data_IF_558436380378
#
_entry.id   IF_558436380378
#
_cell.length_a   1.000
_cell.length_b   1.000
_cell.length_c   1.000
_cell.angle_alpha   90.00
_cell.angle_beta   90.00
_cell.angle_gamma   90.00
#
_symmetry.space_group_name_H-M   'P 1'
#
loop_
_entity.id
_entity.type
_entity.pdbx_description
1 polymer ?
#
# COMPACT_ATOMS: atom_id res chain seq x y z
N UNK A 1 24.36 3.21 17.58
CA UNK A 1 23.64 2.65 16.95
C UNK A 1 23.97 0.80 17.15
N UNK A 2 23.80 0.14 17.95
CA UNK A 2 24.28 -1.23 18.14
C UNK A 2 23.38 -2.20 17.37
N UNK A 3 24.34 -2.60 16.24
CA UNK A 3 23.99 -3.92 15.63
C UNK A 3 23.11 -4.88 16.24
N UNK A 4 21.87 -4.77 16.32
CA UNK A 4 20.96 -6.02 17.09
C UNK A 4 21.36 -7.48 15.85
N UNK A 5 22.13 -7.86 16.44
CA UNK A 5 21.61 -9.79 15.87
C UNK A 5 20.90 -10.22 15.00
N UNK A 6 21.52 -10.71 14.06
CA UNK A 6 20.58 -11.60 13.34
C UNK A 6 19.29 -12.87 13.65
N UNK A 7 18.40 -12.15 13.74
CA UNK A 7 16.85 -12.47 14.19
C UNK A 7 16.41 -12.55 12.83
N UNK A 8 15.92 -13.81 12.32
CA UNK A 8 15.39 -14.09 11.20
C UNK A 8 13.46 -13.40 11.45
N UNK A 9 13.34 -13.52 12.54
CA UNK A 9 11.75 -12.84 12.56
C UNK A 9 11.57 -11.57 13.47
N UNK A 10 10.43 -11.02 13.45
CA UNK A 10 10.43 -9.71 13.82
C UNK A 10 9.95 -10.33 15.30
N UNK A 11 10.28 -9.02 16.35
CA UNK A 11 9.55 -9.27 17.67
C UNK A 11 8.62 -9.99 18.31
N UNK A 12 8.24 -11.06 18.85
CA UNK A 12 7.19 -11.13 18.96
C UNK A 12 6.06 -10.75 19.24
N UNK A 13 5.58 -9.71 20.13
CA UNK A 13 4.50 -9.10 19.80
C UNK A 13 4.35 -8.03 18.48
N UNK A 14 5.20 -7.98 17.68
CA UNK A 14 4.87 -7.32 16.60
C UNK A 14 4.67 -8.39 15.40
N UNK A 15 4.92 -9.70 15.45
CA UNK A 15 4.52 -11.09 14.55
C UNK A 15 3.02 -11.17 15.10
N UNK A 16 2.85 -11.40 16.40
CA UNK A 16 1.38 -11.94 16.88
C UNK A 16 0.45 -10.39 16.10
N UNK A 17 0.58 -9.34 16.33
CA UNK A 17 -0.22 -8.58 15.73
C UNK A 17 -0.08 -8.64 14.29
N UNK A 18 1.16 -8.57 13.62
CA UNK A 18 0.90 -8.87 12.56
C UNK A 18 -0.16 -10.13 11.84
N UNK A 19 0.50 -11.39 12.63
CA UNK A 19 -0.32 -12.83 11.93
C UNK A 19 -2.33 -12.45 12.58
N UNK A 20 -2.65 -11.56 13.73
CA UNK A 20 -3.56 -11.25 13.75
C UNK A 20 -4.57 -10.49 12.85
N UNK A 21 -3.54 -9.21 11.98
CA UNK A 21 -4.29 -8.47 11.18
C UNK A 21 -4.60 -8.69 9.68
N UNK A 22 -3.44 -9.59 9.42
CA UNK A 22 -3.37 -10.70 8.13
C UNK A 22 -4.90 -11.78 8.04
N UNK A 23 -5.10 -12.48 9.47
CA UNK A 23 -6.16 -13.30 9.59
C UNK A 23 -7.48 -12.51 9.66
N UNK A 24 -7.86 -11.49 10.07
CA UNK A 24 -8.67 -10.59 9.96
C UNK A 24 -9.02 -10.42 8.77
N UNK A 25 -7.60 -9.66 8.00
CA UNK A 25 -7.95 -9.28 6.64
C UNK A 25 -8.33 -10.46 5.53
N UNK A 26 -7.50 -11.09 5.56
CA UNK A 26 -7.78 -12.75 4.54
C UNK A 26 -9.01 -12.92 5.30
N UNK A 27 -9.39 -13.07 6.60
CA UNK A 27 -11.08 -13.13 6.73
C UNK A 27 -12.51 -12.52 6.04
N UNK A 28 -11.57 -11.25 6.08
CA UNK A 28 -13.06 -10.52 5.62
C UNK A 28 -12.90 -10.32 4.11
N UNK A 29 -11.72 -11.13 3.71
CA UNK A 29 -11.42 -10.36 2.20
C UNK A 29 -12.54 -11.91 1.29
N UNK A 30 -11.93 -13.36 2.01
CA UNK A 30 -12.54 -14.39 1.45
C UNK A 30 -13.80 -14.36 1.98
N UNK A 31 -14.95 -13.83 3.00
CA UNK A 31 -15.69 -14.03 2.72
C UNK A 31 -16.69 -12.98 2.29
N UNK A 32 -16.25 -11.57 2.11
CA UNK A 32 -17.05 -10.91 0.92
C UNK A 32 -17.01 -11.37 -0.29
N UNK A 33 -15.31 -12.33 -0.69
CA UNK A 33 -15.99 -12.62 -2.00
C UNK A 33 -16.35 -14.28 -1.98
N UNK A 34 -16.83 -14.81 -1.24
CA UNK A 34 -17.77 -16.01 -0.92
C UNK A 34 -19.03 -15.67 -1.49
N UNK A 35 -19.29 -14.33 -0.72
CA UNK A 35 -21.23 -13.90 -1.05
C UNK A 35 -21.28 -12.99 -1.91
N UNK A 36 -20.19 -12.52 -2.71
CA UNK A 36 -20.43 -11.45 -3.54
C UNK A 36 -19.50 -10.93 -4.74
N UNK A 37 -18.83 -12.09 -5.00
CA UNK A 37 -17.90 -12.76 -5.85
C UNK A 37 -16.35 -12.32 -5.91
N UNK A 38 -15.18 -12.54 -6.65
CA UNK A 38 -13.94 -12.46 -5.88
C UNK A 38 -13.73 -10.99 -6.53
N UNK A 39 -14.23 -10.11 -7.51
CA UNK A 39 -13.64 -8.67 -7.41
C UNK A 39 -13.69 -8.10 -6.39
N UNK A 40 -14.75 -8.56 -5.08
CA UNK A 40 -15.57 -7.12 -4.19
C UNK A 40 -14.37 -8.08 -3.20
N UNK A 41 -14.20 -9.46 -2.65
CA UNK A 41 -13.07 -9.99 -1.95
C UNK A 41 -11.82 -9.23 -2.23
N UNK A 42 -11.25 -9.16 -3.34
CA UNK A 42 -10.17 -8.27 -3.78
C UNK A 42 -10.14 -6.88 -3.17
N UNK A 43 -11.32 -5.99 -3.71
CA UNK A 43 -11.97 -5.04 -2.87
C UNK A 43 -11.45 -4.72 -1.28
N UNK A 44 -11.80 -5.76 -0.89
CA UNK A 44 -11.89 -6.15 0.79
C UNK A 44 -10.82 -5.89 1.44
N UNK A 45 -9.65 -6.74 0.59
CA UNK A 45 -8.18 -6.57 0.97
C UNK A 45 -7.67 -5.21 0.69
N UNK A 46 -8.43 -4.16 -0.31
CA UNK A 46 -7.60 -3.01 -0.50
C UNK A 46 -7.71 -2.03 0.60
N UNK A 47 -9.34 -2.38 0.81
CA UNK A 47 -10.03 -1.54 1.63
C UNK A 47 -9.24 -1.43 2.73
N UNK A 48 -9.51 -2.83 3.27
CA UNK A 48 -8.89 -3.51 4.85
C UNK A 48 -7.51 -2.85 4.83
N UNK A 49 -6.57 -3.21 4.07
CA UNK A 49 -5.26 -2.88 3.83
C UNK A 49 -4.77 -1.53 4.29
N UNK A 50 -5.58 -0.80 3.29
CA UNK A 50 -5.30 0.95 3.35
C UNK A 50 -5.44 1.55 4.76
N UNK A 51 -6.96 1.45 5.61
CA UNK A 51 -7.09 1.29 6.58
C UNK A 51 -6.37 0.48 8.19
N UNK A 52 -5.18 -0.11 8.16
CA UNK A 52 -5.17 -1.10 8.68
C UNK A 52 -4.50 -0.31 9.67
N UNK A 53 -3.38 0.82 9.67
CA UNK A 53 -2.58 1.32 10.38
C UNK A 53 -3.74 2.32 10.86
N UNK A 54 -4.45 3.07 10.38
CA UNK A 54 -5.47 3.77 11.63
C UNK A 54 -6.23 2.83 12.40
N UNK A 55 -6.91 1.82 11.85
CA UNK A 55 -7.34 0.77 12.30
C UNK A 55 -6.41 0.41 14.31
N UNK A 56 -5.21 0.90 14.01
CA UNK A 56 -4.42 0.54 15.33
C UNK A 56 -4.64 2.06 16.11
N UNK A 57 -5.13 2.93 15.58
CA UNK A 57 -4.81 4.10 16.31
C UNK A 57 -5.96 4.53 17.42
N UNK A 58 -5.80 4.82 17.99
CA UNK A 58 -7.08 5.42 19.30
C UNK A 58 -7.82 6.41 17.98
N UNK A 59 -9.08 6.42 18.17
CA UNK A 59 -9.90 7.48 17.74
C UNK A 59 -11.09 6.77 17.38
N UNK A 60 -12.40 7.45 16.81
CA UNK A 60 -13.49 7.16 16.08
C UNK A 60 -13.49 6.00 15.39
N UNK A 61 -14.30 4.91 14.93
CA UNK A 61 -14.23 4.06 13.73
C UNK A 61 -14.95 4.08 12.83
N UNK A 62 -15.76 5.43 13.11
CA UNK A 62 -16.60 6.06 12.18
C UNK A 62 -15.36 6.58 10.90
N UNK A 63 -14.81 7.22 11.43
CA UNK A 63 -13.57 8.10 10.59
C UNK A 63 -12.67 6.67 9.39
N UNK A 64 -12.09 5.63 9.97
CA UNK A 64 -11.93 4.55 8.73
C UNK A 64 -12.96 3.81 7.78
N UNK A 65 -14.15 4.38 8.05
CA UNK A 65 -15.46 3.62 7.67
C UNK A 65 -15.68 5.00 6.58
N UNK A 66 -15.55 6.46 7.24
CA UNK A 66 -15.80 7.47 6.10
C UNK A 66 -15.15 7.99 5.18
N UNK A 67 -13.72 7.34 5.52
CA UNK A 67 -12.59 7.61 4.79
C UNK A 67 -12.56 6.53 3.62
N UNK A 68 -12.72 5.21 4.32
CA UNK A 68 -12.92 3.62 3.16
C UNK A 68 -14.43 3.92 2.02
N UNK A 69 -15.60 4.61 2.45
CA UNK A 69 -16.64 5.12 2.04
C UNK A 69 -15.91 6.10 0.64
N UNK A 70 -15.29 7.29 0.61
CA UNK A 70 -14.81 8.20 -0.46
C UNK A 70 -14.42 7.06 -0.98
N UNK A 71 -13.04 6.61 -0.70
CA UNK A 71 -12.06 5.94 -1.38
C UNK A 71 -12.97 4.96 -2.49
N UNK A 72 -13.92 4.09 -1.18
CA UNK A 72 -14.78 3.28 -2.44
C UNK A 72 -15.61 3.73 -3.32
N UNK A 73 -15.99 4.72 -3.32
CA UNK A 73 -16.49 6.03 -4.80
C UNK A 73 -15.36 6.22 -5.67
N UNK A 74 -14.27 6.47 -5.55
CA UNK A 74 -13.29 6.87 -6.11
C UNK A 74 -12.91 5.67 -6.95
N UNK A 75 -12.44 4.66 -5.87
CA UNK A 75 -12.37 2.59 -6.75
C UNK A 75 -13.21 2.76 -7.72
N UNK A 76 -14.74 2.27 -7.54
CA UNK A 76 -15.30 2.03 -8.16
C UNK A 76 -15.89 3.41 -9.59
N UNK A 77 -15.57 4.85 -9.70
CA UNK A 77 -15.08 5.20 -10.66
C UNK A 77 -13.77 5.22 -11.68
N UNK A 78 -12.88 4.47 -10.84
CA UNK A 78 -11.83 3.88 -11.63
C UNK A 78 -12.29 2.79 -12.75
N UNK A 79 -12.70 2.21 -12.22
CA UNK A 79 -13.27 0.73 -12.89
C UNK A 79 -14.07 1.30 -14.31
N UNK A 80 -15.10 2.11 -13.99
CA UNK A 80 -15.59 2.55 -15.21
C UNK A 80 -15.22 3.34 -16.16
N UNK A 81 -13.41 3.55 -15.84
CA UNK A 81 -12.45 4.53 -16.74
C UNK A 81 -11.21 3.52 -17.05
N UNK A 82 -11.54 2.53 -16.71
CA UNK A 82 -10.25 1.77 -17.12
C UNK A 82 -9.59 1.91 -17.81
N UNK A 83 -10.75 2.47 -18.94
CA UNK A 83 -9.83 2.38 -20.60
C UNK A 83 -9.48 4.06 -21.45
N UNK A 84 -9.83 4.97 -19.62
CA UNK A 84 -9.23 6.25 -19.92
C UNK A 84 -7.85 6.48 -19.04
N UNK A 85 -6.62 6.65 -19.05
CA UNK A 85 -5.68 6.69 -19.08
C UNK A 85 -5.45 7.72 -17.52
N UNK A 86 -6.07 9.31 -18.02
CA UNK A 86 -5.84 10.17 -17.89
C UNK A 86 -7.25 10.03 -16.72
N UNK A 87 -8.18 9.40 -17.05
CA UNK A 87 -9.32 9.41 -15.75
C UNK A 87 -8.93 8.74 -14.87
N UNK A 88 -8.33 7.29 -14.82
CA UNK A 88 -7.68 6.76 -13.52
C UNK A 88 -6.49 7.51 -12.87
N UNK A 89 -5.84 8.24 -13.42
CA UNK A 89 -4.60 9.28 -13.32
C UNK A 89 -5.29 10.53 -12.31
N UNK A 90 -6.31 11.04 -12.54
CA UNK A 90 -7.31 12.09 -12.08
C UNK A 90 -7.95 11.45 -10.56
N UNK A 91 -8.27 10.04 -10.83
CA UNK A 91 -9.18 9.59 -9.67
C UNK A 91 -8.35 9.28 -8.84
N UNK A 92 -7.05 9.01 -9.30
CA UNK A 92 -6.08 8.38 -8.10
C UNK A 92 -5.12 9.73 -7.81
N UNK A 93 -5.19 10.86 -8.24
CA UNK A 93 -4.80 11.73 -7.71
C UNK A 93 -6.39 12.52 -6.56
N UNK A 94 -7.08 12.78 -6.91
CA UNK A 94 -8.06 12.61 -5.79
C UNK A 94 -8.29 11.79 -4.81
N UNK A 95 -7.66 10.37 -4.80
CA UNK A 95 -7.99 9.81 -3.81
C UNK A 95 -6.72 10.28 -2.61
N UNK A 96 -5.49 10.75 -3.21
CA UNK A 96 -4.98 11.67 -2.11
C UNK A 96 -5.15 12.75 -1.53
N UNK A 97 -6.09 13.57 -2.24
CA UNK A 97 -6.53 14.67 -1.83
C UNK A 97 -7.37 14.65 -0.85
N UNK A 98 -8.48 13.34 -0.69
CA UNK A 98 -9.33 13.12 -0.44
C UNK A 98 -8.94 12.34 1.34
N UNK A 99 -7.57 12.46 0.96
CA UNK A 99 -6.81 11.76 2.19
C UNK A 99 -5.99 12.67 3.38
N UNK A 100 -6.73 14.33 2.68
CA UNK A 100 -5.87 15.21 3.37
C UNK A 100 -6.44 15.27 4.91
N UNK A 101 -7.92 15.51 5.51
CA UNK A 101 -8.35 15.46 6.08
C UNK A 101 -7.87 14.54 7.22
N UNK A 102 -7.81 13.12 6.88
CA UNK A 102 -6.83 11.88 7.69
C UNK A 102 -5.84 12.38 8.24
N UNK A 103 -5.04 12.68 6.77
CA UNK A 103 -3.36 13.19 7.24
C UNK A 103 -3.12 13.69 8.06
N UNK A 104 -4.05 15.64 8.56
CA UNK A 104 -3.90 16.59 8.93
C UNK A 104 -4.00 16.13 10.51
N UNK A 105 -4.58 14.21 10.66
CA UNK A 105 -5.30 13.89 12.07
C UNK A 105 -4.55 13.17 12.73
N UNK A 106 -4.11 11.80 11.68
CA UNK A 106 -3.55 11.00 11.69
C UNK A 106 -2.06 10.88 11.79
N UNK A 107 -1.75 11.83 10.36
CA UNK A 107 -0.36 11.48 9.91
C UNK A 107 -0.07 10.77 9.00
N UNK A 108 0.84 10.67 8.14
CA UNK A 108 1.10 10.05 6.87
C UNK A 108 0.87 8.31 6.43
N UNK A 109 -0.22 7.84 7.65
CA UNK A 109 -0.70 6.56 7.46
C UNK A 109 -1.59 6.22 6.39
N UNK A 110 -2.15 7.01 5.61
CA UNK A 110 -3.07 6.65 4.59
C UNK A 110 -2.76 6.70 3.10
N UNK A 111 -1.49 6.85 3.00
CA UNK A 111 -0.45 6.85 2.26
C UNK A 111 -0.95 5.46 0.35
N UNK A 112 -2.18 5.11 1.00
CA UNK A 112 -2.26 3.22 0.55
C UNK A 112 -3.54 3.82 0.19
N UNK A 113 -4.28 5.06 0.01
CA UNK A 113 -5.79 5.26 -0.82
C UNK A 113 -5.44 5.24 -2.09
N UNK A 114 -4.27 6.15 -2.44
CA UNK A 114 -4.10 6.47 -3.96
C UNK A 114 -3.99 4.78 -4.55
N UNK A 115 -2.85 3.90 -4.17
CA UNK A 115 -2.37 2.75 -4.62
C UNK A 115 -3.83 2.04 -4.46
N UNK A 116 -5.26 2.48 -3.66
CA UNK A 116 -6.71 1.47 -3.43
C UNK A 116 -7.10 1.69 -5.21
N UNK A 117 -7.21 3.53 -5.40
CA UNK A 117 -8.18 3.40 -6.89
C UNK A 117 -6.90 3.37 -8.14
N UNK A 118 -5.35 3.28 -8.07
CA UNK A 118 -5.10 2.98 -8.68
C UNK A 118 -5.17 1.20 -9.24
N UNK A 119 -5.23 0.77 -8.35
CA UNK A 119 -5.25 -0.85 -8.54
C UNK A 119 -6.61 -1.34 -8.73
N UNK A 120 -7.87 -0.75 -8.65
CA UNK A 120 -9.40 -0.86 -8.83
C UNK A 120 -9.00 -0.44 -10.30
N UNK A 121 -8.63 0.65 -11.00
CA UNK A 121 -8.30 1.29 -12.21
C UNK A 121 -7.22 0.27 -13.10
N UNK A 122 -6.88 -0.57 -12.78
CA UNK A 122 -6.01 -1.76 -13.58
C UNK A 122 -6.08 -2.80 -13.22
N UNK A 123 -5.28 -3.90 -14.24
CA UNK A 123 -5.62 -5.00 -14.29
C UNK A 123 -5.87 -6.07 -13.63
N UNK A 124 -5.67 -5.90 -12.13
CA UNK A 124 -5.50 -6.21 -10.82
C UNK A 124 -6.81 -7.29 -10.49
N UNK A 125 -8.18 -7.22 -10.98
CA UNK A 125 -8.76 -8.26 -11.52
C UNK A 125 -9.91 -7.19 -12.12
N UNK A 126 -11.02 -8.07 -13.06
CA UNK A 126 -11.90 -7.77 -13.60
C UNK A 126 -13.04 -6.95 -12.23
N UNK A 127 -12.82 -6.32 -11.54
CA UNK A 127 -13.65 -5.78 -10.19
C UNK A 127 -14.96 -5.84 -10.32
N UNK A 128 -15.38 -4.84 -11.40
CA UNK A 128 -15.85 -3.92 -11.71
C UNK A 128 -16.63 -3.24 -10.49
N UNK A 129 -17.79 -1.84 -10.50
CA UNK A 129 -17.47 -0.77 -9.84
C UNK A 129 -18.43 -0.76 -8.91
N UNK A 130 -19.73 -2.23 -8.92
CA UNK A 130 -20.10 -2.62 -7.41
C UNK A 130 -19.42 -3.13 -6.73
N UNK A 131 -18.70 -4.17 -6.92
CA UNK A 131 -17.77 -4.90 -6.22
C UNK A 131 -16.60 -3.98 -5.33
N UNK A 132 -15.56 -3.41 -6.52
CA UNK A 132 -14.98 -2.35 -6.34
C UNK A 132 -15.37 -1.29 -5.06
N UNK A 133 -16.98 -0.68 -5.09
CA UNK A 133 -17.47 -0.30 -4.06
C UNK A 133 -17.70 -0.49 -2.87
N UNK A 134 -18.54 -1.90 -2.64
CA UNK A 134 -19.20 -2.61 -1.76
C UNK A 134 -17.76 -3.29 -0.68
N UNK A 135 -16.94 -3.63 -1.94
CA UNK A 135 -15.45 -4.56 -1.47
C UNK A 135 -14.83 -3.54 -0.86
N UNK A 136 -14.28 -2.36 -1.04
CA UNK A 136 -13.41 -1.72 -0.93
C UNK A 136 -14.13 -0.81 0.89
N UNK A 137 -15.29 -0.43 0.64
CA UNK A 137 -16.30 0.00 2.01
C UNK A 137 -16.18 -1.07 2.92
N UNK A 138 -16.53 -2.77 2.63
CA UNK A 138 -16.81 -3.44 3.73
C UNK A 138 -15.82 -4.14 4.50
N UNK A 139 -14.50 -3.96 3.68
CA UNK A 139 -12.82 -4.06 4.24
C UNK A 139 -12.57 -2.57 5.06
N UNK A 140 -12.69 -1.82 4.58
CA UNK A 140 -12.77 -0.62 5.60
C UNK A 140 -13.12 -0.25 6.91
N UNK A 141 -14.18 -0.89 6.40
CA UNK A 141 -15.38 -1.09 8.16
C UNK A 141 -15.15 -1.90 8.95
N UNK A 142 -15.18 -3.21 8.43
CA UNK A 142 -14.98 -4.46 8.91
C UNK A 142 -13.79 -4.76 9.43
N UNK A 143 -12.40 -4.22 9.41
CA UNK A 143 -10.82 -3.87 10.27
C UNK A 143 -10.98 -2.95 10.91
N UNK A 144 -11.25 -2.13 10.67
CA UNK A 144 -11.26 -1.47 12.48
C UNK A 144 -12.24 -1.57 13.45
N UNK A 145 -13.92 -2.69 13.12
CA UNK A 145 -14.48 -2.53 14.14
C UNK A 145 -14.23 -3.90 14.71
N UNK A 146 -13.27 -4.70 13.89
CA UNK A 146 -12.99 -6.37 14.31
C UNK A 146 -11.93 -5.92 15.56
N UNK A 147 -10.47 -4.63 14.71
CA UNK A 147 -9.80 -4.38 15.78
C UNK A 147 -10.06 -3.77 17.12
N UNK A 148 -10.98 -2.73 17.09
CA UNK A 148 -11.85 -2.15 17.83
C UNK A 148 -12.35 -3.16 18.75
N UNK A 149 -13.09 -3.93 18.36
CA UNK A 149 -13.51 -5.28 19.49
C UNK A 149 -12.47 -6.12 19.89
N UNK A 150 -11.60 -5.81 19.42
CA UNK A 150 -10.32 -7.00 20.09
C UNK A 150 -9.49 -6.29 20.77
N UNK A 151 -9.55 -4.83 20.76
CA UNK A 151 -8.95 -3.57 21.62
C UNK A 151 -7.56 -3.48 21.27
N UNK A 152 -7.23 -3.70 20.06
CA UNK A 152 -5.85 -3.47 19.32
C UNK A 152 -5.71 -2.10 18.82
N UNK A 153 -6.67 -0.81 18.61
CA UNK A 153 -6.49 0.42 18.71
C UNK A 153 -5.92 1.12 19.82
N UNK A 154 -4.38 0.73 20.04
CA UNK A 154 -3.50 1.70 21.04
C UNK A 154 -2.62 2.03 20.56
N UNK A 155 -2.46 2.47 19.80
CA UNK A 155 -1.42 3.78 18.59
C UNK A 155 -2.01 5.25 19.35
N UNK A 156 -0.98 6.13 19.59
CA UNK A 156 -1.30 7.21 19.33
C UNK A 156 -1.28 8.22 18.04
N UNK A 157 -2.49 8.86 17.49
CA UNK A 157 -2.21 9.65 16.55
C UNK A 157 -0.89 10.15 16.59
N UNK A 158 -0.27 10.88 15.19
CA UNK A 158 0.76 11.60 14.86
C UNK A 158 0.18 12.83 14.05
N UNK A 159 -0.25 13.52 14.48
CA UNK A 159 -1.19 14.77 13.15
C UNK A 159 0.10 15.57 13.09
N UNK A 160 -0.46 16.19 11.72
CA UNK A 160 0.82 16.53 10.57
C UNK A 160 0.23 18.04 10.60
N UNK A 161 1.31 19.28 10.43
CA UNK A 161 1.04 20.58 10.65
C UNK A 161 0.37 20.90 9.02
N UNK A 162 -0.68 21.67 9.03
CA UNK A 162 -1.27 22.07 7.88
C UNK A 162 -0.60 22.19 6.94
N UNK A 163 0.25 22.78 7.17
CA UNK A 163 1.88 23.71 6.35
C UNK A 163 2.67 22.92 5.56
N UNK A 164 2.69 20.92 6.32
CA UNK A 164 3.41 20.24 5.90
C UNK A 164 2.49 19.22 5.55
N UNK A 165 1.27 19.30 5.73
CA UNK A 165 0.30 18.30 5.49
C UNK A 165 -0.58 18.33 3.83
N UNK A 166 -0.52 19.25 3.85
CA UNK A 166 -1.10 19.89 2.42
C UNK A 166 -0.28 19.87 1.39
N UNK A 167 0.94 20.23 1.58
CA UNK A 167 2.20 20.25 0.44
C UNK A 167 2.42 18.79 0.34
N UNK A 168 2.55 17.87 1.42
CA UNK A 168 2.81 16.57 0.64
C UNK A 168 1.64 15.80 -0.06
N UNK A 169 0.12 15.97 0.59
CA UNK A 169 -1.08 15.53 -0.28
C UNK A 169 -0.80 16.01 -1.33
N UNK A 170 -0.54 17.23 -1.70
CA UNK A 170 -0.81 17.34 -3.11
C UNK A 170 0.70 17.23 -3.80
N UNK A 171 1.98 16.86 -3.63
CA UNK A 171 2.80 16.19 -3.93
C UNK A 171 2.72 14.70 -4.59
N UNK A 172 1.72 14.52 -3.49
CA UNK A 172 1.17 12.23 -3.72
C UNK A 172 0.06 12.26 -4.93
N UNK A 173 -1.03 13.67 -4.98
CA UNK A 173 -1.80 13.63 -5.92
C UNK A 173 -1.37 13.87 -7.12
N UNK A 174 -0.45 15.00 -7.40
CA UNK A 174 0.11 15.15 -8.43
C UNK A 174 1.40 13.76 -8.82
N UNK A 175 2.01 13.07 -7.90
CA UNK A 175 3.30 12.09 -8.67
C UNK A 175 2.20 11.18 -8.57
N UNK A 176 1.44 10.58 -7.82
CA UNK A 176 0.56 9.68 -7.63
C UNK A 176 -0.88 9.19 -9.31
N UNK A 177 -1.04 10.72 -9.53
CA UNK A 177 -1.75 10.97 -10.55
C UNK A 177 -1.36 10.61 -11.75
N UNK A 178 -0.01 11.50 -11.98
CA UNK A 178 0.66 11.75 -13.36
C UNK A 178 1.01 9.79 -13.17
N UNK A 179 1.96 9.59 -12.24
CA UNK A 179 2.52 8.31 -12.44
C UNK A 179 1.87 7.10 -13.25
N UNK A 180 0.19 6.96 -13.14
CA UNK A 180 -0.70 6.23 -13.19
C UNK A 180 -1.26 6.62 -13.93
N UNK A 181 -1.57 7.89 -15.07
CA UNK A 181 -1.62 8.43 -16.07
C UNK A 181 -1.32 7.86 -17.34
N UNK A 182 0.64 8.42 -16.88
CA UNK A 182 1.66 8.23 -17.90
C UNK A 182 1.44 6.19 -18.07
N UNK A 183 1.48 5.98 -16.73
CA UNK A 183 2.28 4.38 -17.29
C UNK A 183 0.90 3.59 -17.95
N UNK A 184 -0.59 3.57 -17.47
CA UNK A 184 -1.55 3.64 -18.27
C UNK A 184 -1.49 3.91 -19.96
N UNK A 185 -1.41 5.11 -20.17
CA UNK A 185 -0.80 5.39 -21.75
C UNK A 185 -0.13 4.67 -22.51
N UNK A 186 1.05 4.62 -21.52
CA UNK A 186 2.52 3.83 -21.83
C UNK A 186 2.19 1.70 -22.00
N UNK A 187 0.74 1.72 -21.72
CA UNK A 187 0.14 0.01 -21.22
C UNK A 187 1.15 -0.59 -20.46
N UNK A 188 1.88 0.15 -19.43
CA UNK A 188 2.67 -0.43 -18.15
C UNK A 188 1.43 -1.54 -17.46
N UNK A 189 2.32 -3.18 -17.22
CA UNK A 189 1.50 -3.97 -16.79
C UNK A 189 1.84 -3.27 -15.11
N UNK A 190 0.87 -3.76 -14.28
CA UNK A 190 1.33 -3.40 -12.79
C UNK A 190 1.66 -1.92 -12.74
N UNK A 191 0.98 -1.53 -13.25
CA UNK A 191 1.51 -0.23 -12.69
C UNK A 191 1.35 0.78 -11.45
N UNK A 192 0.43 0.20 -10.73
CA UNK A 192 0.05 0.25 -9.68
C UNK A 192 1.09 0.49 -8.63
N UNK A 193 2.06 -0.24 -8.81
CA UNK A 193 3.51 -0.38 -8.04
C UNK A 193 4.14 0.64 -8.08
N UNK A 194 4.87 1.67 -9.20
CA UNK A 194 4.51 2.95 -9.09
C UNK A 194 3.92 3.71 -7.83
N UNK A 195 3.15 3.54 -7.68
CA UNK A 195 2.23 4.42 -6.84
C UNK A 195 2.52 3.82 -5.81
N UNK A 196 2.69 2.54 -5.47
CA UNK A 196 2.89 2.02 -3.91
C UNK A 196 4.04 2.38 -3.45
N UNK A 197 4.99 2.38 -4.43
CA UNK A 197 6.50 2.51 -4.04
C UNK A 197 6.57 4.44 -3.87
N UNK A 198 6.25 4.90 -4.75
CA UNK A 198 5.93 6.98 -4.78
C UNK A 198 5.47 6.97 -2.72
N UNK A 199 4.57 6.22 -2.46
CA UNK A 199 3.62 6.70 -1.58
C UNK A 199 4.20 5.81 -0.23
N UNK A 200 5.54 4.70 -0.47
CA UNK A 200 5.83 3.96 0.59
C UNK A 200 7.15 4.89 0.70
N UNK A 201 7.76 5.73 -0.17
CA UNK A 201 9.33 6.39 0.22
C UNK A 201 9.02 8.03 0.56
N UNK A 202 7.86 8.71 -0.59
CA UNK A 202 7.85 9.82 -0.17
C UNK A 202 7.14 10.13 1.22
N UNK A 203 7.86 10.71 2.47
CA UNK A 203 7.57 10.98 3.30
C UNK A 203 7.49 12.48 4.19
N UNK A 204 6.47 13.21 4.71
CA UNK A 204 6.59 14.77 4.87
C UNK A 204 8.16 14.67 6.11
N UNK A 205 9.13 14.48 5.99
CA UNK A 205 10.15 14.41 6.97
C UNK A 205 11.36 14.98 6.14
N UNK A 206 12.38 15.46 6.36
CA UNK A 206 13.22 16.17 5.62
C UNK A 206 14.44 15.28 5.90
N UNK A 207 14.80 15.28 5.09
CA UNK A 207 16.48 13.91 4.78
C UNK A 207 15.78 12.33 5.25
N UNK A 208 14.59 12.43 5.36
CA UNK A 208 14.59 10.38 5.90
C UNK A 208 14.28 10.16 4.55
N UNK A 209 13.53 10.99 3.32
CA UNK A 209 13.09 10.33 1.90
C UNK A 209 14.24 9.71 1.16
N UNK A 210 15.68 10.02 1.15
CA UNK A 210 17.05 9.51 0.23
C UNK A 210 17.06 8.27 1.21
N UNK A 211 16.99 8.37 2.50
CA UNK A 211 17.61 6.63 3.52
C UNK A 211 16.57 6.05 3.26
N UNK A 212 14.98 6.10 3.33
CA UNK A 212 13.91 5.06 2.64
C UNK A 212 13.73 5.20 1.50
N UNK A 213 14.11 5.65 0.59
CA UNK A 213 14.52 4.97 -0.66
C UNK A 213 15.51 4.33 -0.47
N UNK A 214 16.45 4.26 -0.61
CA UNK A 214 17.60 3.23 -0.61
C UNK A 214 16.94 2.15 0.11
N UNK A 215 16.31 1.70 1.33
CA UNK A 215 16.14 0.89 2.35
C UNK A 215 14.76 0.00 1.50
N UNK A 216 14.01 0.50 0.51
CA UNK A 216 12.88 0.43 -0.20
C UNK A 216 13.29 -0.53 -1.55
N UNK A 217 14.02 0.18 -2.01
CA UNK A 217 15.04 -0.65 -3.42
C UNK A 217 15.33 -1.85 -3.20
N UNK A 218 16.24 -1.86 -1.70
CA UNK A 218 17.26 -3.16 -1.46
C UNK A 218 16.33 -3.99 -0.74
N UNK A 219 14.97 -3.89 0.28
CA UNK A 219 14.42 -4.50 1.00
C UNK A 219 13.52 -5.10 -0.94
N UNK A 220 13.36 -4.57 -1.76
CA UNK A 220 12.20 -5.16 -2.74
C UNK A 220 13.15 -5.76 -3.73
N UNK A 221 14.37 -5.74 -3.72
CA UNK A 221 15.29 -6.18 -4.72
C UNK A 221 15.37 -7.69 -4.04
N UNK A 222 15.90 -7.66 -3.07
CA UNK A 222 16.50 -8.91 -2.08
C UNK A 222 15.08 -9.93 -2.18
N UNK A 223 13.78 -9.23 -1.76
CA UNK A 223 12.52 -9.80 -1.57
C UNK A 223 11.70 -11.05 -2.91
N UNK A 224 11.85 -9.57 -4.05
CA UNK A 224 11.97 -10.55 -5.41
C UNK A 224 12.26 -11.29 -6.37
N UNK A 225 13.90 -10.97 -5.49
CA UNK A 225 14.64 -12.04 -6.51
C UNK A 225 14.68 -13.64 -5.48
N UNK A 226 14.81 -13.56 -4.40
CA UNK A 226 14.13 -14.05 -3.03
C UNK A 226 12.84 -15.36 -3.34
N UNK A 227 11.67 -14.34 -3.82
CA UNK A 227 10.47 -14.80 -4.30
C UNK A 227 10.47 -15.56 -5.52
N UNK A 228 10.93 -15.37 -6.37
CA UNK A 228 10.70 -15.73 -7.85
C UNK A 228 11.85 -16.69 -7.45
N UNK A 229 13.22 -16.84 -7.00
CA UNK A 229 14.05 -17.96 -6.63
C UNK A 229 13.05 -19.46 -5.93
N UNK A 230 12.15 -18.93 -5.22
CA UNK A 230 11.47 -20.07 -4.38
C UNK A 230 10.32 -20.78 -5.04
N UNK A 231 9.39 -19.36 -5.83
CA UNK A 231 8.48 -19.98 -6.65
C UNK A 231 8.86 -21.03 -7.90
N UNK A 232 10.03 -20.59 -8.21
CA UNK A 232 10.94 -21.56 -9.05
C UNK A 232 11.12 -23.52 -8.67
N UNK A 233 10.95 -23.48 -7.06
CA UNK A 233 11.66 -24.31 -6.55
C UNK A 233 10.65 -25.37 -6.10
N UNK A 234 9.21 -24.51 -5.67
CA UNK A 234 8.57 -24.81 -4.66
C UNK A 234 6.75 -25.71 -5.64
N UNK A 235 6.26 -26.06 -5.24
CA UNK A 235 5.17 -26.44 -5.76
C UNK A 235 3.65 -25.40 -5.16
N UNK A 236 3.12 -25.05 -6.57
CA UNK A 236 1.87 -23.81 -6.02
C UNK A 236 1.81 -23.87 -4.83
N UNK A 237 0.87 -24.89 -4.13
CA UNK A 237 0.06 -24.57 -2.98
C UNK A 237 1.33 -24.24 -1.81
N UNK A 238 2.50 -24.76 -2.21
CA UNK A 238 3.71 -24.56 -0.55
C UNK A 238 3.91 -23.13 -1.15
N UNK A 239 4.25 -22.64 -2.57
CA UNK A 239 4.49 -21.05 -2.54
C UNK A 239 3.00 -20.38 -2.39
N UNK A 240 2.25 -20.69 -2.33
CA UNK A 240 1.05 -19.92 -1.97
C UNK A 240 1.23 -19.63 -0.19
N UNK A 241 1.46 -20.92 0.66
CA UNK A 241 1.32 -21.21 2.17
C UNK A 241 2.69 -20.06 2.18
N UNK A 242 3.77 -19.94 1.24
CA UNK A 242 4.66 -19.20 2.15
C UNK A 242 4.60 -17.78 1.33
N UNK A 243 4.02 -17.59 0.33
CA UNK A 243 3.14 -15.98 0.88
C UNK A 243 2.34 -15.19 1.55
N UNK A 244 1.64 -15.94 2.35
CA UNK A 244 0.91 -15.80 3.23
C UNK A 244 2.10 -15.85 4.26
N UNK A 245 3.03 -16.55 4.85
CA UNK A 245 4.01 -16.48 5.91
C UNK A 245 4.68 -15.26 5.72
N UNK A 246 5.01 -14.90 4.61
CA UNK A 246 6.18 -13.98 4.32
C UNK A 246 5.17 -12.74 4.25
N UNK A 247 3.79 -12.47 3.92
CA UNK A 247 3.01 -11.62 4.11
C UNK A 247 2.44 -11.39 6.09
N UNK A 248 2.93 -12.01 6.71
CA UNK A 248 2.56 -12.03 8.02
C UNK A 248 4.22 -11.87 8.76
N UNK A 249 5.06 -12.02 8.25
CA UNK A 249 6.60 -12.06 8.64
C UNK A 249 7.15 -10.06 8.34
N UNK A 250 6.38 -10.04 6.70
CA UNK A 250 6.55 -8.62 6.53
C UNK A 250 6.30 -7.62 7.12
N UNK A 251 4.84 -7.62 7.24
CA UNK A 251 4.13 -7.11 8.20
C UNK A 251 4.14 -6.82 9.54
N UNK A 252 4.97 -7.81 10.22
CA UNK A 252 6.00 -7.50 11.29
C UNK A 252 6.83 -6.99 11.48
N UNK A 253 7.45 -7.14 10.46
CA UNK A 253 8.73 -6.30 10.16
C UNK A 253 8.43 -4.72 10.09
N UNK A 254 7.50 -4.32 9.01
CA UNK A 254 6.97 -3.58 8.98
C UNK A 254 6.45 -2.53 10.35
N UNK A 255 5.70 -2.58 11.23
CA UNK A 255 5.37 -3.02 12.56
C UNK A 255 6.55 -2.47 13.34
N UNK A 256 7.49 -3.27 13.68
CA UNK A 256 8.70 -2.86 13.98
C UNK A 256 9.64 -2.25 12.83
N UNK A 257 9.10 -1.23 12.25
CA UNK A 257 9.79 -0.29 11.51
C UNK A 257 11.23 -0.45 11.23
N UNK A 258 11.21 -2.03 10.46
CA UNK A 258 12.55 -2.21 9.73
C UNK A 258 11.78 -2.49 8.11
N UNK A 259 12.10 -1.32 7.72
CA UNK A 259 11.55 -1.00 6.05
C UNK A 259 12.47 -2.11 5.03
N UNK A 260 13.74 -2.23 5.68
CA UNK A 260 14.38 -2.95 4.73
C UNK A 260 13.78 -4.41 4.19
N UNK A 261 13.59 -5.16 6.27
CA UNK A 261 12.85 -6.45 6.07
C UNK A 261 12.14 -7.10 5.34
N UNK A 262 10.81 -5.46 6.08
CA UNK A 262 9.65 -5.24 5.90
C UNK A 262 9.25 -4.90 4.32
N UNK A 263 10.06 -4.75 3.49
CA UNK A 263 9.87 -4.46 1.89
C UNK A 263 10.63 -6.22 1.25
N UNK A 264 11.28 -6.65 1.79
CA UNK A 264 12.07 -7.94 1.43
C UNK A 264 10.49 -8.71 1.50
N UNK A 265 10.29 -8.79 2.58
CA UNK A 265 9.11 -10.14 2.64
C UNK A 265 7.60 -9.88 1.96
N UNK A 266 7.09 -8.39 1.96
CA UNK A 266 5.93 -7.72 0.95
C UNK A 266 6.57 -8.43 -0.05
N UNK A 267 7.91 -7.88 -0.53
CA UNK A 267 7.62 -7.92 -2.32
C UNK A 267 7.60 -9.76 -2.18
N UNK A 268 8.62 -10.71 -1.66
CA UNK A 268 8.52 -11.81 -1.62
C UNK A 268 7.22 -12.55 -1.95
N UNK A 269 6.25 -11.89 -1.03
CA UNK A 269 5.42 -12.36 -0.82
C UNK A 269 4.08 -12.15 -1.89
N UNK A 270 4.12 -11.13 -2.51
CA UNK A 270 3.86 -10.78 -4.18
C UNK A 270 4.10 -11.67 -5.27
N UNK A 271 5.77 -11.49 -5.45
CA UNK A 271 5.93 -12.65 -6.04
C UNK A 271 5.97 -13.90 -6.03
N UNK A 272 5.77 -14.69 -4.63
CA UNK A 272 5.33 -16.04 -4.23
C UNK A 272 3.64 -16.47 -4.65
N UNK A 273 2.67 -15.08 -4.71
CA UNK A 273 1.66 -15.09 -5.18
C UNK A 273 1.45 -15.54 -6.32
N UNK A 274 2.22 -14.53 -7.28
CA UNK A 274 2.36 -14.56 -8.93
C UNK A 274 2.79 -15.58 -9.21
N UNK A 275 3.97 -16.10 -8.76
CA UNK A 275 3.72 -17.49 -9.00
C UNK A 275 3.09 -19.34 -8.79
N UNK A 276 2.25 -18.72 -8.07
CA UNK A 276 1.29 -19.85 -7.82
C UNK A 276 0.87 -20.12 -9.05
N UNK A 277 0.34 -19.44 -10.14
CA UNK A 277 -0.14 -19.47 -11.11
C UNK A 277 0.91 -20.07 -12.82
N UNK A 278 2.02 -19.60 -12.30
CA UNK A 278 2.99 -20.27 -13.03
C UNK A 278 4.72 -19.65 -12.59
N UNK A 279 5.96 -20.08 -12.85
CA UNK A 279 7.16 -19.63 -12.64
C UNK A 279 6.92 -18.95 -13.79
N UNK A 280 7.46 -18.86 -15.14
CA UNK A 280 7.36 -17.38 -15.78
C UNK A 280 6.89 -16.24 -15.26
N UNK A 281 5.29 -16.18 -14.77
CA UNK A 281 4.82 -15.07 -13.72
C UNK A 281 5.45 -14.86 -12.49
N UNK A 282 6.19 -15.38 -11.74
CA UNK A 282 7.09 -15.23 -11.08
C UNK A 282 8.15 -14.51 -10.88
N UNK A 283 8.98 -14.58 -12.22
CA UNK A 283 10.26 -13.90 -12.96
C UNK A 283 9.19 -12.50 -13.35
N UNK A 284 8.61 -12.39 -14.14
CA UNK A 284 7.95 -11.23 -14.62
C UNK A 284 7.58 -10.54 -13.65
N UNK A 285 7.12 -10.75 -12.45
CA UNK A 285 6.60 -9.72 -11.16
C UNK A 285 7.52 -9.34 -10.68
N UNK A 286 9.11 -10.26 -10.42
CA UNK A 286 9.89 -9.54 -10.05
C UNK A 286 10.52 -8.35 -10.52
N UNK A 287 10.99 -8.67 -12.01
CA UNK A 287 11.31 -7.22 -12.85
C UNK A 287 10.42 -6.56 -12.87
N UNK A 288 9.18 -6.28 -12.81
CA UNK A 288 8.17 -5.01 -13.11
C UNK A 288 8.07 -4.75 -11.88
N UNK A 289 8.39 -5.48 -10.47
CA UNK A 289 8.21 -4.92 -9.29
C UNK A 289 10.01 -4.39 -9.13
N UNK A 290 10.46 -4.69 -9.31
CA UNK A 290 11.62 -3.66 -9.14
C UNK A 290 11.99 -2.50 -9.93
N UNK A 291 11.56 -2.69 -11.29
CA UNK A 291 11.70 -1.47 -12.20
C UNK A 291 10.86 -0.41 -11.65
N UNK A 292 9.28 -0.86 -11.51
CA UNK A 292 8.21 0.16 -10.95
C UNK A 292 8.84 0.92 -9.68
N UNK A 293 9.30 -0.21 -9.05
CA UNK A 293 9.99 0.68 -7.50
C UNK A 293 11.00 1.74 -7.64
N UNK A 294 11.87 1.38 -8.44
CA UNK A 294 13.02 1.99 -9.30
C UNK A 294 12.44 3.52 -9.94
N UNK A 295 11.57 3.57 -10.55
CA UNK A 295 10.81 4.35 -11.47
C UNK A 295 10.03 5.71 -9.87
N UNK A 296 8.98 4.51 -8.93
CA UNK A 296 8.41 5.55 -7.74
C UNK A 296 9.21 6.09 -7.14
N UNK A 297 10.25 5.53 -6.77
CA UNK A 297 11.53 6.04 -5.50
C UNK A 297 11.89 7.27 -6.00
N UNK A 298 12.51 7.00 -7.58
CA UNK A 298 12.56 8.29 -8.51
C UNK A 298 12.20 9.23 -8.33
N UNK A 299 10.56 9.12 -8.79
CA UNK A 299 9.59 10.05 -8.99
C UNK A 299 9.26 10.37 -7.03
N UNK A 300 9.65 9.94 -6.08
CA UNK A 300 9.60 10.24 -5.12
C UNK A 300 10.49 11.26 -4.22
N UNK A 301 11.64 10.96 -4.82
CA UNK A 301 12.75 11.96 -4.73
C UNK A 301 12.94 13.34 -4.94
N UNK A 302 12.52 13.42 -6.44
CA UNK A 302 12.19 14.32 -7.29
C UNK A 302 11.22 15.08 -6.70
N UNK A 303 10.03 14.53 -6.04
CA UNK A 303 8.87 15.70 -5.44
C UNK A 303 9.74 15.94 -4.26
N UNK A 304 9.99 15.03 -3.21
CA UNK A 304 10.38 15.59 -2.12
C UNK A 304 11.86 16.88 -1.87
N UNK A 305 12.19 17.09 -3.18
CA UNK A 305 13.54 17.96 -3.56
C UNK A 305 12.85 19.01 -3.74
N UNK A 306 11.47 19.00 -5.21
CA UNK A 306 10.75 19.96 -4.85
C UNK A 306 10.28 20.74 -3.47
N UNK A 307 9.16 19.93 -2.74
CA UNK A 307 9.02 20.69 -1.76
C UNK A 307 10.25 21.08 -0.84
N UNK A 308 11.37 20.39 -0.54
CA UNK A 308 12.25 21.20 0.13
C UNK A 308 13.03 22.68 -0.76
N UNK A 309 12.18 22.63 -1.82
CA UNK A 309 13.16 23.89 -2.33
C UNK A 309 11.41 24.80 -2.29
N UNK A 310 10.45 24.49 -2.00
CA UNK A 310 9.00 25.46 -1.86
C UNK A 310 9.32 25.86 -0.15
N UNK A 311 9.55 25.09 0.47
CA UNK A 311 9.84 25.46 1.92
C UNK A 311 10.75 26.16 2.33
N UNK A 312 11.73 26.28 1.58
CA UNK A 312 13.08 27.39 1.52
C UNK A 312 12.94 28.73 0.61
N UNK A 313 11.86 29.19 -0.27
CA UNK A 313 12.05 30.12 -0.60
C UNK A 313 10.56 31.08 0.48
N UNK A 314 9.46 30.14 0.78
CA UNK A 314 8.75 30.63 2.19
C UNK A 314 9.67 30.91 3.47
N UNK A 315 10.58 30.62 3.37
CA UNK A 315 11.77 30.98 4.77
C UNK A 315 12.26 32.24 4.56
N UNK A 316 12.31 32.63 3.06
CA UNK A 316 13.38 34.02 3.24
C UNK A 316 11.72 35.57 3.43
N UNK A 317 12.42 36.15 4.63
CA UNK A 317 11.74 37.26 4.72
C UNK A 317 11.25 38.37 3.80
#
# INVERSE_FOLDING_TARGET
MTASSSRLLPPGPALRLAAVLIVILLGVAVTVGLVLGLGAGVGAALGGLMVLVMALQRGPVWHPVAFGLAVAGLAAGATTLDDSPLGVGLLTAAAALVSAPVVLRYGPVVGIAPVVVAAAGTDVATIGPGAAFIGVAAGAAALPAIAAAMGLAKLDPTPLPARIAWPYVAALALGGGAAIGVARALDVSHAMWVVIALSAVLIPVRGETSARARRRVVGTVIGTLAGAVLASLLVSWLAGALAVLAAVVGTGWALARDEVRGAAFTAAALVLVAGVASTAGAWDAAVQRVELTVVGVALAVLLALGLARLERMGERP
#
